data_IF_456295336085
#
_entry.id   IF_456295336085
#
_cell.length_a   1.000
_cell.length_b   1.000
_cell.length_c   1.000
_cell.angle_alpha   90.00
_cell.angle_beta   90.00
_cell.angle_gamma   90.00
#
_symmetry.space_group_name_H-M   'P 1'
#
loop_
_entity.id
_entity.type
_entity.pdbx_description
1 polymer ?
#
# COMPACT_ATOMS: atom_id res chain seq x y z
N UNK A 1 13.91 -8.37 18.53
CA UNK A 1 12.61 -7.57 18.37
C UNK A 1 13.35 -6.04 19.67
N UNK A 2 13.30 -5.88 20.75
CA UNK A 2 14.45 -4.52 20.92
C UNK A 2 15.43 -4.26 20.78
N UNK A 3 16.34 -5.43 20.72
CA UNK A 3 17.74 -5.29 19.75
C UNK A 3 17.62 -4.75 18.55
N UNK A 4 16.89 -5.49 17.41
CA UNK A 4 16.37 -4.93 16.09
C UNK A 4 16.22 -3.47 16.12
N UNK A 5 14.70 -3.51 17.11
CA UNK A 5 14.28 -1.91 17.21
C UNK A 5 15.85 -0.69 17.24
N UNK A 6 16.54 -0.76 18.91
CA UNK A 6 17.37 -0.30 19.15
C UNK A 6 18.33 -0.29 17.93
N UNK A 7 18.76 -0.88 16.99
CA UNK A 7 19.20 -0.68 15.60
C UNK A 7 19.11 -0.36 14.93
N UNK A 8 17.67 0.56 14.69
CA UNK A 8 17.40 1.17 14.09
C UNK A 8 16.57 0.11 12.80
N UNK A 9 15.92 -1.12 12.98
CA UNK A 9 15.72 -1.82 11.95
C UNK A 9 14.09 -1.94 12.20
N UNK A 10 13.63 -1.84 10.97
CA UNK A 10 12.39 -1.94 10.46
C UNK A 10 11.43 -3.58 11.38
N UNK A 11 10.79 -3.54 11.67
CA UNK A 11 9.70 -4.66 11.60
C UNK A 11 8.07 -4.85 11.06
N UNK A 12 8.22 -5.70 10.66
CA UNK A 12 6.76 -5.67 9.51
C UNK A 12 5.73 -6.57 10.18
N UNK A 13 4.41 -6.20 10.49
CA UNK A 13 3.60 -7.10 11.00
C UNK A 13 2.55 -8.07 9.95
N UNK A 14 2.28 -8.77 10.04
CA UNK A 14 1.86 -9.63 8.88
C UNK A 14 0.51 -10.55 9.85
N UNK A 15 -0.46 -10.11 9.10
CA UNK A 15 -2.28 -10.80 9.71
C UNK A 15 -2.96 -10.74 8.88
N UNK A 16 -3.25 -11.78 8.03
CA UNK A 16 -4.90 -11.39 6.68
C UNK A 16 -5.85 -12.39 7.80
N UNK A 17 -5.92 -12.91 8.80
CA UNK A 17 -6.88 -13.16 8.92
C UNK A 17 -8.27 -12.22 9.82
N UNK A 18 -9.32 -12.30 9.36
CA UNK A 18 -10.15 -11.25 9.65
C UNK A 18 -10.59 -10.64 11.13
N UNK A 19 -10.04 -11.70 12.11
CA UNK A 19 -9.74 -11.80 13.40
C UNK A 19 -8.17 -10.75 13.59
N UNK A 20 -7.39 -11.05 13.15
CA UNK A 20 -6.04 -9.94 13.28
C UNK A 20 -6.18 -8.78 12.63
N UNK A 21 -6.84 -8.85 11.35
CA UNK A 21 -7.13 -7.44 10.39
C UNK A 21 -6.49 -5.91 11.41
N UNK A 22 -7.92 -5.53 11.92
CA UNK A 22 -8.06 -4.65 12.72
C UNK A 22 -6.79 -4.68 13.70
N UNK A 23 -6.47 -5.41 14.63
CA UNK A 23 -5.55 -5.53 15.88
C UNK A 23 -4.32 -5.02 15.28
N UNK A 24 -3.93 -5.49 14.05
CA UNK A 24 -2.63 -5.18 13.63
C UNK A 24 -2.65 -3.73 12.97
N UNK A 25 -3.70 -3.41 12.24
CA UNK A 25 -3.33 -2.29 12.00
C UNK A 25 -3.66 -0.81 12.63
N UNK A 26 -4.11 -1.39 13.44
CA UNK A 26 -4.38 0.06 14.70
C UNK A 26 -3.08 -0.49 15.46
N UNK A 27 -2.57 -1.49 16.06
CA UNK A 27 -1.51 -1.58 16.74
C UNK A 27 0.09 -1.15 15.72
N UNK A 28 -0.01 -1.54 15.18
CA UNK A 28 1.65 -1.09 13.78
C UNK A 28 1.31 0.14 13.39
N UNK A 29 0.02 0.94 13.30
CA UNK A 29 0.28 2.56 12.81
C UNK A 29 0.23 3.56 14.36
N UNK A 30 0.09 2.67 15.18
CA UNK A 30 0.48 3.63 16.16
C UNK A 30 2.12 3.23 16.89
N UNK A 31 2.52 2.29 16.51
CA UNK A 31 4.07 2.37 16.65
C UNK A 31 5.08 2.50 15.38
N UNK A 32 4.13 3.29 14.22
CA UNK A 32 4.45 3.68 12.63
C UNK A 32 5.41 2.54 12.17
N UNK A 33 5.12 1.71 12.06
CA UNK A 33 5.87 0.36 11.57
C UNK A 33 4.96 -0.28 10.53
N UNK A 34 5.57 -0.69 9.34
CA UNK A 34 4.59 -1.45 8.61
C UNK A 34 4.07 -2.77 8.38
N UNK A 35 3.07 -2.67 7.85
CA UNK A 35 1.98 -3.95 7.98
C UNK A 35 1.14 -4.39 6.99
N UNK A 36 1.13 -5.57 7.57
CA UNK A 36 0.52 -6.35 6.01
C UNK A 36 -1.56 -6.75 6.72
N UNK A 37 -2.44 -6.20 6.76
CA UNK A 37 -3.78 -6.98 7.20
C UNK A 37 -4.35 -7.73 6.14
N UNK A 38 -4.00 -6.83 5.09
CA UNK A 38 -5.31 -7.87 3.93
C UNK A 38 -4.37 -9.10 2.91
N UNK A 39 -4.47 -8.89 1.50
CA UNK A 39 -3.58 -10.12 1.14
C UNK A 39 -2.01 -9.91 0.87
N UNK A 40 -1.39 -10.73 1.89
CA UNK A 40 0.01 -11.07 1.31
C UNK A 40 0.12 -11.70 -0.20
N UNK A 41 1.07 -10.95 -0.68
CA UNK A 41 1.36 -11.48 -2.38
C UNK A 41 2.46 -11.83 -2.34
N UNK A 42 2.53 -13.08 -3.20
CA UNK A 42 3.27 -13.62 -3.08
C UNK A 42 4.99 -13.17 -3.79
N UNK A 43 6.11 -13.01 -3.30
CA UNK A 43 7.47 -11.98 -3.49
C UNK A 43 7.27 -10.59 -3.33
N UNK A 44 6.86 -10.58 -1.87
CA UNK A 44 6.47 -9.29 -1.45
C UNK A 44 7.93 -8.85 -0.60
N UNK A 45 8.75 -10.09 -0.07
CA UNK A 45 10.08 -9.75 0.78
C UNK A 45 11.00 -10.23 -0.86
N UNK A 46 10.77 -11.10 -1.18
CA UNK A 46 11.84 -11.82 -2.07
C UNK A 46 11.75 -10.84 -3.31
N UNK A 47 10.99 -10.81 -3.96
CA UNK A 47 11.05 -9.58 -5.02
C UNK A 47 10.58 -8.25 -4.83
N UNK A 48 11.35 -7.56 -3.97
CA UNK A 48 11.02 -6.42 -3.60
C UNK A 48 10.63 -4.91 -4.48
N UNK A 49 12.00 -5.02 -5.69
CA UNK A 49 12.23 -4.25 -6.41
C UNK A 49 10.64 -4.33 -7.56
N UNK A 50 9.92 -4.94 -7.81
CA UNK A 50 8.80 -5.36 -8.83
C UNK A 50 8.02 -4.39 -7.44
N UNK A 51 7.84 -4.86 -6.14
CA UNK A 51 6.81 -4.60 -5.28
C UNK A 51 6.72 -2.79 -5.34
N UNK A 52 8.36 -2.44 -5.46
CA UNK A 52 8.57 -1.17 -5.33
C UNK A 52 8.18 -0.46 -6.11
N UNK A 53 8.31 -0.77 -7.66
CA UNK A 53 7.67 -0.58 -8.78
C UNK A 53 6.14 -0.10 -9.04
N UNK A 54 5.25 -1.06 -8.26
CA UNK A 54 3.66 -0.82 -7.35
C UNK A 54 3.35 0.35 -6.39
N UNK A 55 4.35 0.29 -5.66
CA UNK A 55 4.21 1.24 -5.21
C UNK A 55 4.51 2.59 -5.27
N UNK A 56 5.54 3.29 -6.29
CA UNK A 56 5.83 4.21 -6.96
C UNK A 56 4.16 4.70 -7.89
N UNK A 57 3.95 3.61 -8.63
CA UNK A 57 2.50 3.45 -9.56
C UNK A 57 1.44 4.12 -8.81
N UNK A 58 1.02 3.18 -7.60
CA UNK A 58 -0.24 4.18 -6.53
C UNK A 58 0.09 5.47 -6.30
N UNK A 59 1.54 6.14 -5.98
CA UNK A 59 1.66 7.48 -5.94
C UNK A 59 1.29 8.39 -6.95
N UNK A 60 2.03 7.92 -7.97
CA UNK A 60 1.62 8.36 -9.06
C UNK A 60 0.33 8.46 -9.36
N UNK A 61 -0.92 7.38 -9.01
CA UNK A 61 -2.33 7.49 -8.97
C UNK A 61 -2.31 8.22 -7.79
N UNK A 62 -2.03 8.59 -6.84
CA UNK A 62 -2.56 9.44 -5.79
C UNK A 62 -2.54 10.90 -6.42
N UNK A 63 -1.63 11.24 -7.05
CA UNK A 63 -1.59 12.78 -7.60
C UNK A 63 -2.28 12.86 -8.66
N UNK A 64 -2.86 12.16 -9.40
CA UNK A 64 -4.01 12.37 -10.26
C UNK A 64 -5.15 12.49 -9.46
N UNK A 65 -6.06 14.05 -9.76
CA UNK A 65 -7.36 14.54 -10.07
C UNK A 65 -8.49 13.76 -10.50
N UNK A 66 -8.79 12.57 -9.97
CA UNK A 66 -9.78 11.89 -10.78
C UNK A 66 -11.37 12.99 -11.06
N UNK A 67 -11.54 13.91 -10.00
CA UNK A 67 -12.97 14.93 -10.56
C UNK A 67 -12.78 16.29 -11.31
N UNK A 68 -11.46 15.91 -11.73
CA UNK A 68 -11.08 17.10 -13.00
C UNK A 68 -10.86 17.05 -14.29
N UNK A 69 -11.98 16.32 -15.05
CA UNK A 69 -11.63 15.48 -16.24
C UNK A 69 -11.23 16.95 -17.58
N UNK A 70 -11.37 17.49 -17.27
CA UNK A 70 -10.76 19.00 -18.12
C UNK A 70 -9.41 19.30 -17.96
N UNK A 71 -9.15 19.68 -16.51
CA UNK A 71 -7.03 19.29 -16.56
C UNK A 71 -6.98 18.51 -17.17
N UNK A 72 -7.33 17.22 -16.86
CA UNK A 72 -6.31 15.74 -16.80
C UNK A 72 -6.10 15.32 -18.58
N UNK A 73 -7.03 16.20 -19.01
CA UNK A 73 -6.97 15.74 -20.09
C UNK A 73 -7.30 14.35 -21.12
N UNK A 74 -8.00 12.99 -20.21
CA UNK A 74 -8.23 12.07 -20.32
C UNK A 74 -9.76 12.05 -20.16
N UNK A 75 -10.42 11.03 -21.28
CA UNK A 75 -11.57 10.62 -21.16
C UNK A 75 -12.51 10.04 -19.92
N UNK A 76 -13.66 10.66 -19.57
CA UNK A 76 -14.02 9.56 -18.60
C UNK A 76 -14.15 8.16 -18.26
N UNK A 77 -13.98 7.73 -19.42
CA UNK A 77 -13.55 6.38 -19.42
C UNK A 77 -12.20 5.86 -18.63
N UNK A 78 -11.35 6.43 -19.31
CA UNK A 78 -9.81 6.13 -18.97
C UNK A 78 -9.37 6.71 -17.35
N UNK A 79 -9.94 7.78 -16.80
CA UNK A 79 -10.15 8.33 -15.47
C UNK A 79 -10.83 7.08 -14.87
N UNK A 80 -12.35 6.51 -15.03
CA UNK A 80 -12.51 5.36 -14.55
C UNK A 80 -11.58 3.82 -14.21
N UNK A 81 -11.08 3.35 -15.25
CA UNK A 81 -9.99 2.67 -16.37
C UNK A 81 -9.01 3.36 -14.69
N UNK A 82 -8.16 4.31 -14.06
CA UNK A 82 -7.29 4.77 -13.41
C UNK A 82 -7.68 4.39 -12.19
N UNK A 83 -9.10 5.16 -11.59
CA UNK A 83 -9.77 5.06 -10.44
C UNK A 83 -9.59 3.30 -10.02
N UNK A 84 -10.20 2.41 -11.08
CA UNK A 84 -10.15 1.46 -10.46
C UNK A 84 -9.05 0.47 -10.42
N UNK A 85 -7.79 1.00 -10.91
CA UNK A 85 -6.35 0.66 -10.96
C UNK A 85 -6.06 0.55 -9.46
N UNK A 86 -6.01 2.22 -9.14
CA UNK A 86 -6.19 2.84 -7.75
C UNK A 86 -6.69 2.09 -6.63
N UNK A 87 -7.96 1.73 -6.78
CA UNK A 87 -8.54 0.93 -5.71
C UNK A 87 -8.47 -0.64 -5.48
N UNK A 88 -7.32 -0.87 -6.24
CA UNK A 88 -6.52 -2.50 -6.41
C UNK A 88 -4.69 -2.83 -5.68
N UNK A 89 -4.51 -1.64 -6.22
CA UNK A 89 -3.06 -1.19 -5.43
C UNK A 89 -3.69 -0.74 -4.37
#
# INVERSE_FOLDING_TARGET
VKETVAHGGSIMFVGTKKQAQEAIAEQATRVGMPYVNQRWLGGMLTNFSTVYKRLQRLKELELIDFEDVAASGLTKKELLVLSREKAKL
#
